data_IF_870958845597
#
_entry.id   IF_870958845597
#
_cell.length_a   1.000
_cell.length_b   1.000
_cell.length_c   1.000
_cell.angle_alpha   90.00
_cell.angle_beta   90.00
_cell.angle_gamma   90.00
#
_symmetry.space_group_name_H-M   'P 1'
#
loop_
_entity.id
_entity.type
_entity.pdbx_description
1 polymer ?
#
# COMPACT_ATOMS: atom_id res chain seq x y z
N UNK A 1 -14.85 -9.82 -9.70
CA UNK A 1 -12.99 -9.79 -9.99
C UNK A 1 -12.50 -11.32 -9.15
N UNK A 2 -11.71 -11.89 -10.36
CA UNK A 2 -11.01 -13.54 -9.20
C UNK A 2 -10.32 -13.52 -8.46
N UNK A 3 -10.71 -13.97 -7.68
CA UNK A 3 -9.88 -14.06 -5.90
C UNK A 3 -8.46 -13.91 -6.09
N UNK A 4 -7.78 -13.94 -6.68
CA UNK A 4 -5.91 -13.79 -6.69
C UNK A 4 -5.72 -12.33 -7.09
N UNK A 5 -6.56 -11.51 -7.78
CA UNK A 5 -6.03 -10.19 -7.84
C UNK A 5 -6.26 -9.32 -6.27
N UNK A 6 -7.28 -9.70 -5.80
CA UNK A 6 -7.29 -9.36 -4.69
C UNK A 6 -5.72 -9.62 -3.59
N UNK A 7 -5.53 -10.42 -3.72
CA UNK A 7 -4.50 -10.79 -2.85
C UNK A 7 -3.11 -10.19 -3.51
N UNK A 8 -3.01 -10.11 -4.23
CA UNK A 8 -2.03 -9.52 -5.25
C UNK A 8 -1.67 -7.78 -4.33
N UNK A 9 -3.18 -7.24 -4.83
CA UNK A 9 -3.31 -6.51 -4.11
C UNK A 9 -3.14 -5.78 -3.06
N UNK A 10 -2.85 -6.71 -1.85
CA UNK A 10 -2.98 -6.42 -0.52
C UNK A 10 -1.50 -7.05 -0.27
N UNK A 11 -1.09 -8.12 -1.32
CA UNK A 11 0.15 -8.31 -1.59
C UNK A 11 0.88 -6.55 -1.72
N UNK A 12 1.03 -6.38 -2.73
CA UNK A 12 1.14 -5.18 -3.29
C UNK A 12 1.56 -4.36 -2.75
N UNK A 13 0.87 -3.73 -1.93
CA UNK A 13 0.21 -2.34 -1.08
C UNK A 13 1.15 -2.74 0.40
N UNK A 14 0.89 -4.21 0.63
CA UNK A 14 1.95 -4.19 2.01
C UNK A 14 3.51 -4.21 1.35
N UNK A 15 4.24 -4.44 0.67
CA UNK A 15 5.53 -4.85 -0.05
C UNK A 15 5.90 -3.38 -0.22
N UNK A 16 4.87 -2.58 -1.06
CA UNK A 16 5.01 -0.58 -0.86
C UNK A 16 5.45 -0.01 0.21
N UNK A 17 4.99 -0.25 0.89
CA UNK A 17 4.43 0.12 2.52
C UNK A 17 5.86 -0.21 3.62
N UNK A 18 6.15 -1.53 3.04
CA UNK A 18 7.56 -1.57 3.51
C UNK A 18 8.64 -1.43 2.98
N UNK A 19 8.89 -1.17 1.79
CA UNK A 19 10.02 -0.46 1.10
C UNK A 19 9.85 1.13 1.46
N UNK A 20 8.81 2.05 1.67
CA UNK A 20 8.68 3.14 1.45
C UNK A 20 9.22 3.66 3.27
N UNK A 21 8.73 2.99 4.25
CA UNK A 21 8.91 2.78 5.45
C UNK A 21 10.87 2.56 5.60
N UNK A 22 11.11 1.73 4.91
CA UNK A 22 12.88 1.59 4.77
C UNK A 22 13.67 2.56 4.17
N UNK A 23 13.42 2.93 2.95
CA UNK A 23 13.86 3.84 2.19
C UNK A 23 13.65 5.40 3.08
N UNK A 24 12.82 5.61 4.19
CA UNK A 24 12.55 7.14 4.50
C UNK A 24 13.91 7.48 5.64
N UNK A 25 14.38 6.69 6.71
CA UNK A 25 15.99 6.76 7.08
C UNK A 25 16.79 7.37 6.21
N UNK A 26 16.82 6.52 4.73
CA UNK A 26 18.19 6.93 4.15
C UNK A 26 17.92 8.14 3.16
N UNK A 27 17.28 8.89 3.61
CA UNK A 27 16.70 10.33 2.68
C UNK A 27 16.71 11.46 3.81
N UNK A 28 17.79 12.76 3.09
CA UNK A 28 18.26 13.56 3.92
C UNK A 28 16.78 14.40 4.34
N UNK A 29 16.90 15.11 5.05
CA UNK A 29 16.12 15.92 5.70
C UNK A 29 15.84 16.88 4.93
N UNK A 30 14.58 17.35 4.29
CA UNK A 30 14.53 18.67 3.68
C UNK A 30 14.35 18.25 2.10
N UNK A 31 14.51 17.07 1.77
CA UNK A 31 14.87 16.73 0.11
C UNK A 31 13.06 15.84 -0.47
N UNK A 32 13.61 16.51 -1.39
CA UNK A 32 12.15 16.21 -2.16
C UNK A 32 11.52 14.59 -2.24
N UNK A 33 12.81 13.74 -2.17
CA UNK A 33 12.64 12.66 -1.76
C UNK A 33 11.89 12.10 -0.89
N UNK A 34 11.75 12.78 0.49
CA UNK A 34 11.04 12.44 1.27
C UNK A 34 9.60 12.77 1.18
N UNK A 35 9.75 14.16 0.98
CA UNK A 35 7.80 13.84 0.30
C UNK A 35 7.45 13.23 -0.52
N UNK A 36 7.91 12.82 -1.87
CA UNK A 36 7.73 11.35 -2.66
C UNK A 36 7.31 10.21 -1.64
N UNK A 37 8.49 9.90 -0.75
CA UNK A 37 8.20 8.76 0.17
C UNK A 37 6.56 8.76 0.80
N UNK A 38 6.67 10.02 1.49
CA UNK A 38 5.43 10.27 2.37
C UNK A 38 4.13 10.07 1.22
N UNK A 39 4.37 10.71 0.34
CA UNK A 39 2.94 10.37 -0.96
C UNK A 39 3.07 9.33 -1.39
N UNK A 40 3.95 7.98 -1.65
CA UNK A 40 4.06 6.66 -1.58
C UNK A 40 3.41 5.73 -0.52
N UNK A 41 3.82 6.46 0.55
CA UNK A 41 3.01 5.77 1.71
C UNK A 41 1.75 5.92 2.19
N UNK A 42 1.29 7.17 1.40
CA UNK A 42 -0.28 7.26 1.93
C UNK A 42 -1.48 6.16 0.56
N UNK A 43 -0.69 6.58 -0.53
CA UNK A 43 -0.93 5.53 -2.04
C UNK A 43 -1.15 4.05 -1.29
N UNK A 44 0.29 3.74 -0.68
CA UNK A 44 0.19 1.87 -0.33
C UNK A 44 -0.97 2.14 0.36
N UNK A 45 -1.84 2.75 1.90
CA UNK A 45 -2.36 2.52 2.50
C UNK A 45 -3.58 2.51 1.98
N UNK A 46 -3.90 3.80 1.29
CA UNK A 46 -4.95 4.02 0.37
C UNK A 46 -5.60 2.11 -0.61
N UNK A 47 -4.69 1.66 -1.16
CA UNK A 47 -4.40 0.19 -2.05
C UNK A 47 -4.62 -0.53 -1.13
N UNK A 48 -3.98 -1.01 -0.15
CA UNK A 48 -4.44 -1.39 1.38
C UNK A 48 -6.02 -1.62 1.63
N UNK A 49 -6.38 -0.43 2.21
CA UNK A 49 -7.64 -0.22 2.55
C UNK A 49 -8.41 -0.66 1.18
N UNK A 50 -8.46 -0.04 0.20
CA UNK A 50 -9.25 -0.95 -0.87
C UNK A 50 -9.81 -2.20 -1.18
N UNK A 51 -8.00 -3.18 -0.82
CA UNK A 51 -8.12 -4.50 -0.74
C UNK A 51 -8.64 -5.03 0.06
N UNK A 52 -8.45 -4.62 1.05
CA UNK A 52 -9.37 -5.18 2.22
C UNK A 52 -10.92 -4.79 2.16
N UNK A 53 -11.39 -3.74 1.68
CA UNK A 53 -12.70 -3.40 1.47
C UNK A 53 -13.58 -4.56 0.68
N UNK A 54 -12.75 -4.57 -0.50
CA UNK A 54 -12.85 -5.65 -0.77
C UNK A 54 -12.87 -7.33 -1.04
N UNK A 55 -12.43 -7.69 0.02
CA UNK A 55 -12.28 -8.75 0.96
C UNK A 55 -12.54 -8.81 1.65
N UNK A 56 -13.56 -8.21 2.24
CA UNK A 56 -14.60 -7.82 3.33
C UNK A 56 -15.95 -8.20 2.52
N UNK A 57 -15.91 -7.11 1.21
CA UNK A 57 -17.16 -7.61 0.84
C UNK A 57 -17.41 -9.04 0.28
N UNK A 58 -16.49 -9.35 -0.65
CA UNK A 58 -16.19 -10.82 -0.78
C UNK A 58 -16.62 -11.89 0.09
N UNK A 59 -16.38 -11.39 1.08
CA UNK A 59 -16.65 -12.54 2.25
C UNK A 59 -17.88 -12.09 2.50
N UNK A 60 -18.65 -11.22 2.63
CA UNK A 60 -20.20 -10.95 3.20
C UNK A 60 -21.12 -11.36 1.66
N UNK A 61 -20.69 -11.25 0.57
CA UNK A 61 -21.39 -12.02 -0.22
C UNK A 61 -21.35 -13.74 -1.11
N UNK A 62 -20.51 -14.22 0.10
CA UNK A 62 -20.67 -15.59 0.10
C UNK A 62 -20.70 -16.31 1.05
#
# INVERSE_FOLDING_TARGET
>A
MKKGWNYLMLGFGMFSLILSLWMLPLQAAGSSERTITYVNVVIAVILMVIGLLFSVKERRNN
#
